data_IF_434473893254
#
_entry.id   IF_434473893254
#
_cell.length_a   1.000
_cell.length_b   1.000
_cell.length_c   1.000
_cell.angle_alpha   90.00
_cell.angle_beta   90.00
_cell.angle_gamma   90.00
#
_symmetry.space_group_name_H-M   'P 1'
#
loop_
_entity.id
_entity.type
_entity.pdbx_description
1 polymer ?
#
# COMPACT_ATOMS: atom_id res chain seq x y z
N UNK A 1 59.43 -11.91 -0.83
CA UNK A 1 58.97 -12.18 0.68
C UNK A 1 57.75 -11.42 0.87
N UNK A 2 56.73 -11.79 1.43
CA UNK A 2 55.48 -11.43 1.16
C UNK A 2 55.47 -10.94 2.72
N UNK A 3 55.07 -10.00 3.10
CA UNK A 3 54.59 -9.35 4.56
C UNK A 3 53.11 -9.01 4.85
N UNK A 4 52.03 -10.34 5.35
CA UNK A 4 51.22 -10.15 5.51
C UNK A 4 50.61 -9.50 7.00
N UNK A 5 49.84 -8.46 6.30
CA UNK A 5 49.68 -7.46 7.61
C UNK A 5 47.79 -7.71 7.60
N UNK A 6 47.93 -8.22 9.28
CA UNK A 6 46.88 -8.61 9.70
C UNK A 6 45.90 -7.32 10.83
N UNK A 7 45.29 -7.00 9.79
CA UNK A 7 44.52 -5.73 10.76
C UNK A 7 43.27 -6.66 11.44
N UNK A 8 43.47 -6.39 12.68
CA UNK A 8 42.33 -6.82 13.68
C UNK A 8 41.19 -5.77 13.76
N UNK A 9 39.65 -6.35 14.09
CA UNK A 9 38.77 -5.75 14.38
C UNK A 9 38.88 -4.41 15.79
N UNK A 10 38.84 -3.30 15.30
CA UNK A 10 37.87 -2.39 16.07
C UNK A 10 37.61 -1.28 16.02
N UNK A 11 36.99 -1.10 15.05
CA UNK A 11 36.04 0.80 15.06
C UNK A 11 34.52 0.30 15.39
N UNK A 12 34.74 0.83 16.57
CA UNK A 12 33.49 0.79 17.40
C UNK A 12 32.97 2.46 17.10
N UNK A 13 32.46 2.61 16.21
CA UNK A 13 31.73 4.31 15.87
C UNK A 13 30.03 3.77 16.43
N UNK A 14 30.46 4.08 17.29
CA UNK A 14 28.87 4.46 18.23
C UNK A 14 28.38 5.56 17.51
N UNK A 15 27.22 5.84 17.68
CA UNK A 15 26.68 7.02 17.26
C UNK A 15 26.54 7.20 15.23
N UNK A 16 25.51 7.32 14.67
CA UNK A 16 24.75 7.48 13.14
C UNK A 16 24.05 6.53 12.33
N UNK A 17 23.58 5.73 12.55
CA UNK A 17 22.12 5.09 11.27
C UNK A 17 21.64 3.86 12.18
N UNK A 18 20.46 5.26 12.83
CA UNK A 18 19.52 4.15 13.65
C UNK A 18 18.03 4.73 12.92
N UNK A 19 17.95 6.04 12.33
CA UNK A 19 16.92 6.33 12.14
C UNK A 19 16.58 6.45 10.55
N UNK A 20 17.15 5.74 9.76
CA UNK A 20 17.00 5.85 8.35
C UNK A 20 16.77 4.03 7.76
N UNK A 21 16.54 3.58 8.86
CA UNK A 21 16.14 1.82 8.12
C UNK A 21 14.45 0.99 8.30
N UNK A 22 14.10 1.92 9.40
CA UNK A 22 12.96 1.21 9.67
C UNK A 22 11.92 1.79 8.50
N UNK A 23 11.95 2.56 7.52
CA UNK A 23 11.24 2.84 6.52
C UNK A 23 11.25 1.68 5.20
N UNK A 24 12.44 1.40 5.22
CA UNK A 24 12.24 0.64 4.08
C UNK A 24 12.18 -0.77 4.65
N UNK A 25 11.99 -1.70 5.74
CA UNK A 25 11.54 -2.53 5.94
C UNK A 25 9.32 -2.78 5.79
N UNK A 26 9.32 -1.80 5.86
CA UNK A 26 7.87 -1.26 5.35
C UNK A 26 7.44 -1.25 4.18
N UNK A 27 8.42 -0.35 3.32
CA UNK A 27 8.22 -0.41 1.99
C UNK A 27 8.64 -1.81 1.41
N UNK A 28 9.14 -2.73 1.78
CA UNK A 28 9.53 -3.72 1.50
C UNK A 28 8.50 -4.98 0.97
N UNK A 29 8.22 -4.90 2.86
CA UNK A 29 6.66 -5.54 3.45
C UNK A 29 5.36 -5.17 2.35
N UNK A 30 5.37 -3.83 1.63
CA UNK A 30 4.28 -3.22 0.91
C UNK A 30 4.48 -3.85 -0.52
N UNK A 31 5.58 -4.11 -1.10
CA UNK A 31 5.70 -4.29 -2.39
C UNK A 31 5.25 -6.24 -2.65
N UNK A 32 4.43 -6.56 -2.43
CA UNK A 32 3.21 -7.55 -2.68
C UNK A 32 3.43 -7.09 -4.02
N UNK A 33 4.18 -7.65 -5.28
CA UNK A 33 4.00 -7.16 -6.84
C UNK A 33 2.61 -7.62 -7.00
N UNK A 34 1.66 -7.02 -7.15
CA UNK A 34 0.00 -7.53 -7.36
C UNK A 34 -0.10 -7.64 -8.17
N UNK A 35 -0.50 -8.31 -9.23
CA UNK A 35 -0.39 -8.99 -10.60
C UNK A 35 -1.95 -8.05 -10.78
N UNK A 36 -1.69 -6.84 -11.29
CA UNK A 36 -2.88 -6.57 -12.12
C UNK A 36 -3.19 -7.47 -13.19
N UNK A 37 -4.39 -8.66 -13.00
CA UNK A 37 -4.60 -9.25 -13.71
C UNK A 37 -6.48 -9.56 -14.15
N UNK A 38 -7.17 -9.80 -14.53
CA UNK A 38 -8.19 -10.59 -14.84
C UNK A 38 -8.79 -10.89 -14.08
N UNK A 39 -8.37 -11.05 -12.93
CA UNK A 39 -8.69 -11.89 -11.98
C UNK A 39 -9.10 -10.73 -10.41
N UNK A 40 -7.81 -9.58 -10.39
CA UNK A 40 -7.82 -8.58 -9.61
C UNK A 40 -8.56 -7.76 -10.39
N UNK A 41 -8.89 -7.16 -10.76
CA UNK A 41 -10.04 -6.60 -11.43
C UNK A 41 -11.74 -7.33 -11.21
N UNK A 42 -11.81 -8.73 -11.96
CA UNK A 42 -12.96 -8.73 -11.07
C UNK A 42 -13.24 -9.10 -9.48
N UNK A 43 -12.20 -9.31 -8.77
CA UNK A 43 -12.48 -9.00 -7.33
C UNK A 43 -12.56 -7.89 -6.88
N UNK A 44 -12.50 -6.40 -7.83
CA UNK A 44 -12.17 -5.17 -6.93
C UNK A 44 -13.87 -4.49 -8.03
N UNK A 45 -14.61 -5.63 -8.58
CA UNK A 45 -15.69 -4.99 -9.31
C UNK A 45 -17.05 -5.20 -8.40
N UNK A 46 -17.81 -5.09 -7.61
CA UNK A 46 -19.07 -5.30 -7.34
C UNK A 46 -19.80 -6.04 -7.86
N UNK A 47 -19.95 -5.80 -9.55
CA UNK A 47 -20.94 -6.24 -10.17
C UNK A 47 -21.77 -5.36 -10.28
N UNK A 48 -22.15 -3.75 -9.95
CA UNK A 48 -23.30 -3.14 -9.95
C UNK A 48 -22.93 -2.63 -11.92
N UNK A 49 -24.28 -2.18 -12.14
CA UNK A 49 -24.65 -2.38 -13.42
C UNK A 49 -23.76 -1.05 -13.69
N UNK A 50 -22.89 -1.10 -14.85
CA UNK A 50 -22.29 0.54 -15.25
C UNK A 50 -20.68 0.47 -14.64
N UNK A 51 -20.31 -0.56 -13.83
CA UNK A 51 -18.69 0.11 -13.36
C UNK A 51 -17.89 -0.40 -14.41
N UNK A 52 -18.58 -0.97 -15.69
CA UNK A 52 -17.24 -1.10 -16.52
C UNK A 52 -17.29 0.17 -17.54
N UNK A 53 -18.52 0.89 -17.51
CA UNK A 53 -18.27 2.27 -17.84
C UNK A 53 -17.92 3.70 -17.38
N UNK A 54 -17.60 3.02 -16.37
CA UNK A 54 -17.21 3.93 -15.42
C UNK A 54 -15.81 4.06 -15.14
N UNK A 55 -15.44 2.75 -15.17
CA UNK A 55 -13.59 1.88 -15.34
C UNK A 55 -13.18 2.22 -16.87
N UNK A 56 -14.22 2.23 -17.64
CA UNK A 56 -13.36 2.89 -18.93
C UNK A 56 -13.40 4.32 -19.26
N UNK A 57 -14.43 5.17 -18.84
CA UNK A 57 -14.31 6.77 -18.80
C UNK A 57 -12.99 6.77 -18.15
N UNK A 58 -13.02 6.50 -16.64
CA UNK A 58 -11.67 6.59 -16.02
C UNK A 58 -10.18 6.34 -16.50
N UNK A 59 -9.89 5.45 -16.82
CA UNK A 59 -9.11 5.27 -17.37
C UNK A 59 -8.57 5.18 -18.72
N UNK A 60 -9.83 5.77 -19.50
CA UNK A 60 -9.74 5.98 -21.07
C UNK A 60 -9.55 4.85 -22.09
N UNK A 61 -9.75 3.47 -21.59
CA UNK A 61 -10.11 2.37 -22.14
C UNK A 61 -11.42 2.59 -22.85
N UNK A 62 -11.51 1.81 -24.18
CA UNK A 62 -13.10 1.22 -24.40
C UNK A 62 -13.81 -0.10 -23.70
N UNK A 63 -15.00 -0.06 -23.24
CA UNK A 63 -16.10 -0.99 -23.00
C UNK A 63 -15.69 -2.27 -23.10
N UNK A 64 -15.06 -2.55 -24.92
CA UNK A 64 -14.54 -3.54 -25.19
C UNK A 64 -13.15 -3.88 -25.29
N UNK A 65 -12.19 -2.66 -24.71
CA UNK A 65 -10.74 -3.43 -24.09
C UNK A 65 -11.04 -3.87 -22.67
N UNK A 66 -11.96 -3.42 -22.02
CA UNK A 66 -11.95 -3.65 -20.21
C UNK A 66 -12.62 -5.08 -20.11
N UNK A 67 -13.76 -5.59 -21.34
CA UNK A 67 -14.62 -6.70 -21.12
C UNK A 67 -13.23 -8.00 -21.65
N UNK A 68 -12.12 -7.65 -22.57
CA UNK A 68 -11.12 -8.28 -22.84
C UNK A 68 -10.27 -8.86 -21.99
N UNK A 69 -10.40 -7.77 -21.04
CA UNK A 69 -9.31 -8.01 -19.93
C UNK A 69 -10.11 -8.93 -19.25
N UNK A 70 -11.14 -8.32 -18.67
CA UNK A 70 -11.95 -9.14 -17.80
C UNK A 70 -12.41 -10.95 -18.17
N UNK A 71 -12.51 -10.96 -19.47
CA UNK A 71 -12.82 -12.19 -19.65
C UNK A 71 -11.18 -13.18 -20.32
N UNK A 72 -9.86 -12.35 -19.65
CA UNK A 72 -8.70 -12.96 -20.17
C UNK A 72 -8.14 -13.63 -21.73
N UNK A 73 -9.21 -12.71 -22.20
CA UNK A 73 -8.73 -12.64 -23.63
C UNK A 73 -7.48 -11.33 -24.33
N UNK A 74 -7.29 -10.73 -23.37
CA UNK A 74 -6.01 -9.39 -23.46
C UNK A 74 -5.53 -9.48 -21.50
N UNK A 75 -4.01 -9.00 -21.69
CA UNK A 75 -3.63 -8.90 -20.91
C UNK A 75 -3.32 -7.27 -20.46
N UNK A 76 -3.85 -6.58 -19.37
CA UNK A 76 -3.06 -5.56 -18.98
C UNK A 76 -2.01 -4.82 -19.54
N UNK A 77 -1.72 -3.81 -20.05
CA UNK A 77 -0.15 -3.45 -20.49
C UNK A 77 0.08 -2.62 -19.14
N UNK A 78 1.64 -2.43 -19.15
CA UNK A 78 1.97 -1.68 -17.86
C UNK A 78 1.45 -0.08 -17.87
N UNK A 79 1.03 0.60 -19.05
CA UNK A 79 0.74 1.83 -18.67
C UNK A 79 -0.97 2.24 -18.38
N UNK A 80 -1.43 0.86 -18.47
CA UNK A 80 -2.84 0.42 -18.25
C UNK A 80 -3.44 0.32 -16.43
N UNK A 81 -1.86 -0.46 -15.93
CA UNK A 81 -2.09 -0.67 -14.61
C UNK A 81 -2.41 0.50 -13.47
N UNK A 82 -1.62 1.04 -13.62
CA UNK A 82 -1.88 2.43 -12.58
C UNK A 82 -2.98 2.86 -12.68
N UNK A 83 -3.74 3.67 -14.13
CA UNK A 83 -5.13 4.07 -13.86
C UNK A 83 -6.04 3.12 -13.59
N UNK A 84 -6.10 2.19 -13.86
CA UNK A 84 -6.98 1.20 -13.61
C UNK A 84 -7.04 0.77 -11.94
N UNK A 85 -5.63 1.03 -11.00
CA UNK A 85 -5.63 1.17 -9.59
C UNK A 85 -6.29 2.49 -9.06
N UNK A 86 -5.48 3.54 -9.60
CA UNK A 86 -6.02 4.90 -9.24
C UNK A 86 -7.66 4.80 -9.08
N UNK A 87 -8.35 4.46 -10.30
CA UNK A 87 -9.89 4.25 -10.11
C UNK A 87 -10.60 3.64 -9.00
N UNK A 88 -9.58 1.99 -8.89
CA UNK A 88 -10.48 1.12 -7.86
C UNK A 88 -9.68 2.28 -6.00
N UNK A 89 -8.81 2.61 -6.37
CA UNK A 89 -7.86 3.55 -4.76
C UNK A 89 -9.02 4.59 -4.57
N UNK A 90 -9.48 5.74 -5.23
CA UNK A 90 -10.64 6.61 -5.30
C UNK A 90 -12.31 6.23 -4.99
N UNK A 91 -12.40 4.90 -5.23
CA UNK A 91 -13.74 4.41 -4.86
C UNK A 91 -13.33 3.86 -3.09
N UNK A 92 -12.19 3.00 -3.26
CA UNK A 92 -11.85 2.54 -2.07
C UNK A 92 -11.00 3.63 -0.92
N UNK A 93 -12.08 4.65 -0.56
CA UNK A 93 -12.35 5.82 0.17
C UNK A 93 -13.21 4.41 1.34
N UNK A 94 -12.60 3.44 1.34
CA UNK A 94 -13.64 2.61 1.98
C UNK A 94 -13.76 3.30 3.89
N UNK A 95 -14.58 3.58 4.17
CA UNK A 95 -15.47 3.62 5.49
C UNK A 95 -15.05 2.76 6.06
N UNK A 96 -13.63 2.50 6.49
CA UNK A 96 -13.31 1.83 7.80
C UNK A 96 -14.75 1.98 8.36
N UNK A 97 -15.05 1.11 8.59
CA UNK A 97 -16.71 1.05 9.61
C UNK A 97 -16.12 2.04 11.06
N UNK A 98 -16.00 2.53 10.95
CA UNK A 98 -15.45 3.83 12.37
C UNK A 98 -16.46 2.76 13.81
N UNK A 99 -17.47 1.71 13.29
CA UNK A 99 -17.71 0.83 14.33
C UNK A 99 -16.57 -0.56 14.88
N UNK A 100 -15.94 -1.13 13.68
CA UNK A 100 -15.30 -2.03 13.81
C UNK A 100 -13.70 -1.49 14.19
N UNK A 101 -13.18 -0.06 14.00
CA UNK A 101 -12.48 0.54 14.81
C UNK A 101 -12.37 0.98 16.43
N UNK A 102 -13.81 1.14 16.53
CA UNK A 102 -14.17 1.13 17.78
C UNK A 102 -14.22 -0.20 18.76
N UNK A 103 -14.19 -0.95 18.24
CA UNK A 103 -14.40 -2.73 18.54
C UNK A 103 -12.95 -2.83 18.93
N UNK A 104 -12.34 -2.73 17.75
CA UNK A 104 -10.86 -2.82 18.01
C UNK A 104 -10.21 -2.48 19.20
N UNK A 105 -10.50 -0.92 18.82
CA UNK A 105 -9.94 -0.03 20.01
C UNK A 105 -10.19 -0.31 21.37
N UNK A 106 -11.55 -0.73 21.55
CA UNK A 106 -12.31 -1.17 23.52
C UNK A 106 -11.79 -2.42 23.89
N UNK A 107 -11.43 -3.45 22.20
CA UNK A 107 -10.58 -4.24 22.82
C UNK A 107 -8.97 -4.39 23.08
N UNK A 108 -8.54 -3.37 22.97
CA UNK A 108 -7.10 -2.99 23.15
C UNK A 108 -6.61 -2.81 24.55
N UNK A 109 -5.28 -3.37 25.66
CA UNK A 109 -5.12 -2.93 26.93
C UNK A 109 -5.06 -1.54 26.87
N UNK A 110 -5.49 -1.10 28.48
CA UNK A 110 -4.89 0.98 28.54
C UNK A 110 -3.99 1.10 28.02
N UNK A 111 -2.62 0.41 27.88
CA UNK A 111 -1.27 0.99 27.86
C UNK A 111 -1.33 1.03 26.13
N UNK A 112 -2.30 0.20 25.22
CA UNK A 112 -1.72 0.27 23.83
C UNK A 112 -2.91 1.27 23.52
N UNK A 113 -4.13 1.72 24.06
CA UNK A 113 -5.29 2.64 23.96
C UNK A 113 -4.25 3.86 23.93
N UNK A 114 -3.01 4.01 24.91
CA UNK A 114 -2.17 5.06 25.42
C UNK A 114 -1.45 5.78 23.97
N UNK A 115 -0.78 4.79 23.73
CA UNK A 115 0.27 4.74 22.47
C UNK A 115 -0.65 5.04 21.43
N UNK A 116 -1.30 4.56 21.16
CA UNK A 116 -2.15 4.94 19.91
C UNK A 116 -3.17 6.45 20.15
N UNK A 117 -3.38 6.85 21.25
CA UNK A 117 -3.80 8.71 21.47
C UNK A 117 -2.68 9.23 21.21
N UNK A 118 -1.25 9.07 21.89
CA UNK A 118 -0.17 9.68 21.97
C UNK A 118 0.35 9.87 20.52
N UNK A 119 0.07 8.79 19.21
CA UNK A 119 0.32 8.80 18.29
C UNK A 119 -0.64 9.53 17.35
N UNK A 120 -1.83 9.47 17.92
CA UNK A 120 -2.40 10.33 16.96
C UNK A 120 -2.58 11.93 17.08
N UNK A 121 -2.18 11.82 18.34
CA UNK A 121 -1.89 13.25 18.51
C UNK A 121 -0.76 13.94 17.80
N UNK A 122 0.52 13.06 17.69
CA UNK A 122 1.78 13.33 16.90
C UNK A 122 1.15 13.42 15.45
N UNK A 123 0.44 12.93 14.73
CA UNK A 123 -0.54 12.81 13.67
C UNK A 123 -1.10 14.24 13.48
N UNK A 124 -2.14 14.82 14.13
CA UNK A 124 -3.30 15.42 14.34
C UNK A 124 -1.77 16.84 14.40
N UNK A 125 -0.66 16.96 14.86
CA UNK A 125 0.25 17.93 15.28
C UNK A 125 1.20 18.39 13.60
N UNK A 126 1.22 17.66 12.70
CA UNK A 126 1.89 17.59 11.52
C UNK A 126 1.01 17.96 10.33
N UNK A 127 -0.06 18.02 10.34
CA UNK A 127 -1.16 18.20 9.88
C UNK A 127 -1.46 20.30 9.89
N UNK A 128 -1.46 20.88 10.83
CA UNK A 128 -1.35 21.78 11.15
C UNK A 128 -0.71 23.22 10.90
N UNK A 129 0.71 22.52 10.17
CA UNK A 129 1.79 23.26 9.52
C UNK A 129 1.73 23.39 7.85
#
# INVERSE_FOLDING_TARGET
MLRTLRISHKYVNRSFAISSIFSISSICQYLDMEVIDANWIKRHLTGQRGERSRLAEATGLSTDIISKIISGKRRVKSEEAPKIVAFFKADDSSSVDTHDLMKLYASLSEDRQRQAEEFLRFLATQEGN
#
